data_IF_442429954230
#
_entry.id   IF_442429954230
#
_cell.length_a   1.000
_cell.length_b   1.000
_cell.length_c   1.000
_cell.angle_alpha   90.00
_cell.angle_beta   90.00
_cell.angle_gamma   90.00
#
_symmetry.space_group_name_H-M   'P 1'
#
loop_
_entity.id
_entity.type
_entity.pdbx_description
1 polymer ?
#
# COMPACT_ATOMS: atom_id res chain seq x y z
N UNK A 1 -18.09 -50.83 -22.20
CA UNK A 1 -17.71 -51.96 -21.53
C UNK A 1 -18.91 -52.37 -20.14
N UNK A 2 -19.67 -53.08 -19.97
CA UNK A 2 -20.37 -53.90 -18.74
C UNK A 2 -19.22 -54.57 -17.57
N UNK A 3 -19.31 -54.00 -16.83
CA UNK A 3 -18.51 -55.21 -15.54
C UNK A 3 -19.49 -56.23 -15.19
N UNK A 4 -19.38 -57.29 -15.17
CA UNK A 4 -20.24 -58.11 -14.57
C UNK A 4 -20.36 -58.33 -13.26
N UNK A 5 -19.47 -58.55 -12.86
CA UNK A 5 -19.27 -58.12 -11.13
C UNK A 5 -19.80 -57.37 -10.33
N UNK A 6 -21.04 -57.17 -9.45
CA UNK A 6 -21.20 -55.94 -8.83
C UNK A 6 -20.59 -55.31 -8.15
N UNK A 7 -19.67 -56.38 -7.29
CA UNK A 7 -18.65 -55.52 -6.51
C UNK A 7 -17.11 -54.67 -7.23
N UNK A 8 -17.18 -55.24 -8.26
CA UNK A 8 -15.99 -54.53 -8.71
C UNK A 8 -16.79 -53.36 -9.56
N UNK A 9 -17.46 -53.51 -9.94
CA UNK A 9 -18.64 -52.25 -10.39
C UNK A 9 -18.99 -50.96 -9.36
N UNK A 10 -19.46 -51.36 -8.63
CA UNK A 10 -19.19 -50.24 -7.27
C UNK A 10 -18.48 -49.71 -7.07
N UNK A 11 -16.91 -50.61 -7.13
CA UNK A 11 -15.55 -49.54 -6.50
C UNK A 11 -15.35 -48.65 -7.47
N UNK A 12 -15.49 -49.42 -8.97
CA UNK A 12 -15.25 -48.93 -10.39
C UNK A 12 -15.90 -47.46 -10.13
N UNK A 13 -17.30 -47.24 -10.17
CA UNK A 13 -17.93 -45.91 -9.70
C UNK A 13 -16.92 -44.70 -9.01
N UNK A 14 -17.24 -45.67 -7.61
CA UNK A 14 -16.57 -44.30 -6.62
C UNK A 14 -15.04 -44.09 -7.00
N UNK A 15 -14.09 -45.05 -7.80
CA UNK A 15 -13.04 -44.35 -7.96
C UNK A 15 -13.06 -43.24 -9.37
N UNK A 16 -14.40 -43.56 -10.34
CA UNK A 16 -14.41 -42.57 -11.75
C UNK A 16 -15.05 -41.47 -10.81
N UNK A 17 -16.02 -41.35 -9.51
CA UNK A 17 -16.39 -40.35 -9.18
C UNK A 17 -15.21 -39.20 -8.26
N UNK A 18 -14.74 -39.74 -7.91
CA UNK A 18 -13.24 -39.51 -7.17
C UNK A 18 -12.48 -38.63 -8.00
N UNK A 19 -11.99 -39.11 -9.00
CA UNK A 19 -11.22 -38.76 -10.27
C UNK A 19 -11.88 -37.68 -11.15
N UNK A 20 -13.15 -37.44 -10.88
CA UNK A 20 -14.05 -36.61 -11.59
C UNK A 20 -13.79 -35.00 -10.82
N UNK A 21 -14.22 -35.73 -9.33
CA UNK A 21 -14.18 -34.40 -8.53
C UNK A 21 -12.54 -33.80 -8.55
N UNK A 22 -11.68 -34.82 -8.47
CA UNK A 22 -10.03 -33.92 -8.31
C UNK A 22 -9.84 -33.26 -9.87
N UNK A 23 -10.38 -33.81 -10.87
CA UNK A 23 -10.29 -32.61 -12.00
C UNK A 23 -10.70 -31.81 -12.45
N UNK A 24 -12.04 -32.15 -11.24
CA UNK A 24 -12.77 -30.47 -11.34
C UNK A 24 -12.48 -29.42 -10.83
N UNK A 25 -11.55 -29.92 -9.06
CA UNK A 25 -10.62 -28.88 -8.34
C UNK A 25 -9.83 -28.54 -9.02
N UNK A 26 -9.12 -29.27 -9.48
CA UNK A 26 -7.88 -29.05 -10.59
C UNK A 26 -7.90 -28.10 -11.63
N UNK A 27 -9.13 -28.22 -12.22
CA UNK A 27 -9.54 -27.08 -13.18
C UNK A 27 -10.10 -25.94 -13.17
N UNK A 28 -10.64 -26.00 -11.66
CA UNK A 28 -10.95 -24.34 -10.81
C UNK A 28 -9.45 -23.83 -10.11
N UNK A 29 -8.90 -24.79 -9.75
CA UNK A 29 -7.46 -24.39 -9.12
C UNK A 29 -6.38 -23.50 -10.00
N UNK A 30 -6.28 -24.18 -11.50
CA UNK A 30 -5.86 -23.53 -13.18
C UNK A 30 -6.73 -22.60 -13.20
N UNK A 31 -7.95 -22.51 -13.42
CA UNK A 31 -8.32 -20.99 -13.22
C UNK A 31 -8.47 -19.82 -12.31
N UNK A 32 -8.29 -20.04 -11.54
CA UNK A 32 -8.62 -19.06 -10.61
C UNK A 32 -6.56 -18.28 -10.44
N UNK A 33 -5.99 -19.63 -10.54
CA UNK A 33 -3.94 -19.40 -11.17
C UNK A 33 -4.03 -17.97 -11.91
N UNK A 34 -4.27 -17.75 -13.10
CA UNK A 34 -4.36 -17.00 -14.04
C UNK A 34 -5.08 -15.77 -13.90
N UNK A 35 -4.70 -14.78 -13.17
CA UNK A 35 -5.46 -13.57 -13.26
C UNK A 35 -4.51 -12.66 -14.22
N UNK A 36 -4.93 -12.44 -15.42
CA UNK A 36 -3.68 -11.77 -16.03
C UNK A 36 -4.88 -10.47 -15.77
N UNK A 37 -3.98 -9.52 -15.03
CA UNK A 37 -4.30 -8.27 -15.16
C UNK A 37 -3.42 -7.54 -16.05
N UNK A 38 -4.56 -6.68 -16.63
CA UNK A 38 -3.52 -6.27 -17.90
C UNK A 38 -3.05 -4.39 -17.18
N UNK A 39 -1.92 -4.46 -16.94
CA UNK A 39 -1.31 -3.85 -16.50
C UNK A 39 -0.51 -2.25 -17.02
N UNK A 40 -1.15 -2.10 -18.66
CA UNK A 40 -1.10 -0.78 -19.08
C UNK A 40 -1.36 0.17 -18.56
N UNK A 41 -0.70 1.13 -18.42
CA UNK A 41 -0.47 2.30 -17.34
C UNK A 41 -1.91 2.92 -18.29
N UNK A 42 -2.79 3.19 -17.85
CA UNK A 42 -3.62 4.14 -18.65
C UNK A 42 -3.45 5.66 -17.89
N UNK A 43 -2.75 5.93 -19.22
CA UNK A 43 -2.15 6.97 -19.17
C UNK A 43 -2.15 8.11 -18.52
N UNK A 44 -1.88 8.75 -17.25
CA UNK A 44 -1.43 9.64 -16.80
C UNK A 44 -2.18 10.82 -17.93
N UNK A 45 -3.34 11.23 -18.31
CA UNK A 45 -3.37 12.64 -18.73
C UNK A 45 -2.98 13.61 -18.09
N UNK A 46 -1.94 14.07 -18.24
CA UNK A 46 -1.49 15.35 -18.17
C UNK A 46 -2.41 16.44 -18.54
N UNK A 47 -2.95 17.18 -17.81
CA UNK A 47 -3.48 18.32 -17.32
C UNK A 47 -4.73 18.51 -18.90
N UNK A 48 -5.80 19.14 -18.35
CA UNK A 48 -6.79 19.03 -19.08
C UNK A 48 -8.38 18.87 -18.52
N UNK A 49 -9.17 19.21 -17.68
CA UNK A 49 -10.08 19.76 -17.40
C UNK A 49 -10.77 18.49 -16.49
N UNK A 50 -11.34 19.85 -14.95
CA UNK A 50 -11.94 18.77 -13.80
C UNK A 50 -13.50 18.10 -14.60
N UNK A 51 -13.25 16.58 -14.11
CA UNK A 51 -14.44 15.77 -14.01
C UNK A 51 -14.65 14.95 -12.12
N UNK A 52 -14.53 15.80 -11.16
CA UNK A 52 -14.88 15.33 -10.01
C UNK A 52 -15.31 14.43 -10.11
N UNK A 53 -15.47 13.16 -9.93
CA UNK A 53 -16.11 11.61 -9.20
C UNK A 53 -15.15 11.53 -7.87
N UNK A 54 -16.20 10.87 -7.04
CA UNK A 54 -15.81 10.91 -5.97
C UNK A 54 -14.94 9.80 -5.63
N UNK A 55 -14.03 9.12 -5.70
CA UNK A 55 -13.29 8.17 -5.53
C UNK A 55 -12.96 8.18 -4.30
N UNK A 56 -13.52 7.61 -3.47
CA UNK A 56 -13.00 6.83 -1.52
C UNK A 56 -12.17 5.79 -2.23
N UNK A 57 -11.05 6.30 -2.56
CA UNK A 57 -9.28 5.98 -2.50
C UNK A 57 -8.90 6.67 -1.42
N UNK A 58 -8.57 6.25 -0.03
CA UNK A 58 -7.73 6.51 1.13
C UNK A 58 -6.78 6.07 0.47
N UNK A 59 -5.47 6.42 -0.15
CA UNK A 59 -4.58 5.43 -0.61
C UNK A 59 -3.58 7.22 -1.47
N UNK A 60 -2.62 7.44 -0.11
CA UNK A 60 -1.25 7.80 -0.59
C UNK A 60 -1.05 9.60 -0.75
N UNK A 61 -2.06 10.20 -0.78
CA UNK A 61 -1.77 11.91 -0.43
C UNK A 61 -2.63 12.30 0.09
N UNK A 62 -2.87 11.80 1.81
CA UNK A 62 -3.49 13.24 2.80
C UNK A 62 -3.33 14.50 2.18
N UNK A 63 -3.97 14.85 1.78
CA UNK A 63 -4.01 16.25 1.78
C UNK A 63 -3.77 16.70 2.63
N UNK A 64 -2.40 17.68 3.44
CA UNK A 64 -2.44 18.03 4.77
C UNK A 64 -3.29 19.34 4.54
N UNK A 65 -4.13 19.20 5.74
CA UNK A 65 -4.97 20.54 5.42
C UNK A 65 -4.51 21.61 5.24
N UNK A 66 -4.42 23.22 5.89
CA UNK A 66 -3.70 24.28 5.52
C UNK A 66 -2.94 24.45 6.80
N UNK A 67 -3.78 24.05 8.24
CA UNK A 67 -3.54 23.96 9.62
C UNK A 67 -2.26 23.17 9.75
N UNK A 68 -2.10 21.94 9.08
CA UNK A 68 -1.16 21.27 9.78
C UNK A 68 0.31 21.64 8.83
N UNK A 69 0.11 21.49 7.62
CA UNK A 69 1.12 22.45 6.42
C UNK A 69 1.74 23.23 7.30
N UNK A 70 0.91 24.29 7.81
CA UNK A 70 1.30 25.47 9.02
C UNK A 70 2.29 25.28 9.70
N UNK A 71 1.40 23.89 10.71
CA UNK A 71 2.20 23.63 11.80
C UNK A 71 3.43 22.70 11.71
N UNK A 72 3.63 21.82 10.51
CA UNK A 72 5.09 21.44 9.96
C UNK A 72 5.89 22.14 9.83
N UNK A 73 5.21 23.43 9.22
CA UNK A 73 6.28 24.25 8.31
C UNK A 73 7.14 24.79 9.68
N UNK A 74 6.13 25.39 11.01
CA UNK A 74 6.67 25.92 12.33
C UNK A 74 7.61 25.34 13.32
N UNK A 75 7.23 23.70 12.79
CA UNK A 75 8.39 22.64 13.60
C UNK A 75 9.45 22.66 13.38
N UNK A 76 9.64 22.96 11.52
CA UNK A 76 10.68 23.13 11.12
C UNK A 76 11.89 24.92 10.97
N UNK A 77 11.22 25.45 11.67
CA UNK A 77 11.33 26.90 11.09
C UNK A 77 12.82 27.28 12.34
N UNK A 78 13.35 27.59 11.67
CA UNK A 78 14.73 28.58 12.45
C UNK A 78 14.92 29.22 13.78
N UNK A 79 13.67 29.94 13.46
CA UNK A 79 12.58 31.01 14.24
C UNK A 79 12.18 30.43 15.76
N UNK A 80 11.28 29.19 15.21
CA UNK A 80 10.30 28.59 16.43
C UNK A 80 11.03 27.72 16.82
N UNK A 81 12.32 26.91 16.40
CA UNK A 81 13.45 26.41 17.20
C UNK A 81 14.07 27.29 18.09
N UNK A 82 14.83 28.20 17.93
CA UNK A 82 15.57 29.33 18.04
C UNK A 82 14.53 29.60 19.87
N UNK A 83 13.27 30.13 19.43
CA UNK A 83 12.71 30.67 20.60
C UNK A 83 12.28 29.63 21.90
N UNK A 84 12.57 28.46 21.87
CA UNK A 84 12.35 27.05 22.16
C UNK A 84 13.68 26.90 22.74
N UNK A 85 14.36 27.07 22.61
CA UNK A 85 16.34 26.71 23.08
C UNK A 85 16.36 25.58 22.64
N UNK A 86 15.77 25.40 21.02
CA UNK A 86 16.16 24.37 19.91
C UNK A 86 16.92 24.45 18.83
N UNK A 87 17.75 23.63 18.16
CA UNK A 87 18.54 23.87 17.38
C UNK A 87 18.66 22.83 16.10
N UNK A 88 18.58 23.31 14.87
CA UNK A 88 18.57 22.26 13.82
C UNK A 88 20.38 21.36 14.02
N UNK A 89 19.85 19.97 13.88
CA UNK A 89 21.41 19.54 13.50
C UNK A 89 22.16 19.27 12.36
N UNK A 90 22.95 18.64 12.08
CA UNK A 90 23.86 18.46 10.67
C UNK A 90 22.47 17.05 9.74
N UNK A 91 22.51 16.62 10.19
CA UNK A 91 21.16 15.16 9.43
C UNK A 91 19.66 15.74 9.45
N UNK A 92 19.19 16.91 10.41
CA UNK A 92 17.83 17.14 10.30
C UNK A 92 17.22 16.63 11.46
N UNK A 93 18.16 15.89 12.37
CA UNK A 93 17.61 16.53 14.34
C UNK A 93 17.56 17.32 14.57
N UNK A 94 16.64 17.98 15.56
CA UNK A 94 16.40 18.67 16.39
C UNK A 94 17.08 18.43 18.00
N UNK A 95 17.74 19.64 18.39
CA UNK A 95 18.53 18.97 19.43
C UNK A 95 18.28 20.32 20.52
N UNK A 96 18.05 20.22 21.82
CA UNK A 96 18.15 21.03 22.97
C UNK A 96 19.27 21.76 22.82
N UNK A 97 19.12 23.07 23.62
CA UNK A 97 20.44 23.54 23.91
C UNK A 97 21.69 23.10 24.89
N UNK A 98 21.00 21.42 25.49
CA UNK A 98 21.82 20.71 26.22
C UNK A 98 22.16 19.30 25.57
N UNK A 99 22.26 19.29 24.16
CA UNK A 99 23.16 18.53 23.53
C UNK A 99 21.57 17.77 23.46
N UNK A 100 20.82 17.44 23.92
CA UNK A 100 19.91 16.16 23.84
C UNK A 100 18.87 16.00 22.52
N UNK A 101 18.39 15.58 22.08
CA UNK A 101 17.69 15.15 20.60
C UNK A 101 16.33 14.89 21.43
N UNK A 102 15.59 15.74 20.57
CA UNK A 102 14.13 15.89 20.92
C UNK A 102 13.39 15.18 20.09
N UNK A 103 14.04 15.51 18.89
CA UNK A 103 13.36 14.89 17.90
C UNK A 103 14.99 13.87 16.80
N UNK A 104 14.46 12.58 16.22
CA UNK A 104 15.61 11.99 15.57
C UNK A 104 15.96 12.37 14.55
N UNK A 105 16.98 11.72 14.15
CA UNK A 105 17.74 12.03 12.89
C UNK A 105 16.97 11.90 12.02
N UNK A 106 16.44 13.30 10.89
CA UNK A 106 15.59 13.00 9.73
C UNK A 106 14.67 13.31 9.14
N UNK A 107 13.67 14.05 10.91
CA UNK A 107 12.78 14.58 11.39
C UNK A 107 12.54 16.05 10.58
N UNK A 108 13.73 17.54 10.74
CA UNK A 108 13.22 17.84 9.68
C UNK A 108 13.94 17.76 8.10
N UNK A 109 14.42 16.91 8.13
CA UNK A 109 14.30 16.42 6.12
C UNK A 109 12.95 15.82 6.07
N UNK A 110 12.44 14.77 6.56
CA UNK A 110 11.38 14.22 6.24
C UNK A 110 10.09 15.39 6.10
N UNK A 111 10.08 15.97 7.40
CA UNK A 111 8.82 17.42 7.06
C UNK A 111 9.29 18.27 5.63
N UNK A 112 10.27 18.49 5.59
CA UNK A 112 10.63 19.87 3.94
C UNK A 112 10.45 18.62 2.98
N UNK A 113 10.51 17.51 2.72
CA UNK A 113 10.06 16.70 1.53
C UNK A 113 8.57 16.33 1.50
N UNK A 114 7.72 16.63 2.90
CA UNK A 114 6.40 16.23 2.90
C UNK A 114 6.08 17.79 2.27
N UNK A 115 6.69 18.82 2.79
CA UNK A 115 6.20 20.08 2.63
C UNK A 115 6.63 20.38 1.07
N UNK A 116 7.34 19.55 -0.04
CA UNK A 116 7.82 19.83 -1.23
C UNK A 116 8.60 20.91 -1.22
N UNK A 117 9.33 21.18 -0.22
CA UNK A 117 10.40 22.58 -0.46
C UNK A 117 11.99 21.57 -0.26
#
# INVERSE_FOLDING_TARGET
>A
MRIHDPAIRSIMQAIIGERDKLRAEVNLLKSNAQVVVDRRPIGVRASGDAIALPTTTNGHNAQLTPSEREALGKAVSADYLERHGLHEGSHGEIVNEHGRTVFDVGFARAIRKILGA
#
